data_IF_187763865384
#
_entry.id   IF_187763865384
#
_cell.length_a   1.000
_cell.length_b   1.000
_cell.length_c   1.000
_cell.angle_alpha   90.00
_cell.angle_beta   90.00
_cell.angle_gamma   90.00
#
_symmetry.space_group_name_H-M   'P 1'
#
loop_
_entity.id
_entity.type
_entity.pdbx_description
1 polymer ?
#
# COMPACT_ATOMS: atom_id res chain seq x y z
N UNK A 1 19.27 -46.22 -44.35
CA UNK A 1 17.85 -45.65 -44.77
C UNK A 1 17.06 -46.00 -44.08
N UNK A 2 16.32 -45.07 -43.63
CA UNK A 2 16.30 -43.57 -43.39
C UNK A 2 15.27 -43.53 -42.01
N UNK A 3 16.51 -42.12 -41.32
CA UNK A 3 15.68 -41.40 -40.57
C UNK A 3 15.41 -40.20 -39.95
N UNK A 4 14.40 -40.04 -41.60
CA UNK A 4 14.01 -38.76 -42.01
C UNK A 4 12.62 -38.46 -41.69
N UNK A 5 11.99 -39.38 -41.32
CA UNK A 5 10.31 -38.77 -40.92
C UNK A 5 9.92 -38.98 -39.28
N UNK A 6 10.27 -38.53 -38.45
CA UNK A 6 9.98 -38.40 -37.28
C UNK A 6 10.29 -37.00 -36.57
N UNK A 7 10.80 -36.42 -37.09
CA UNK A 7 11.64 -35.11 -36.69
C UNK A 7 10.74 -33.42 -37.14
N UNK A 8 9.40 -34.23 -37.64
CA UNK A 8 9.03 -33.19 -37.85
C UNK A 8 7.40 -32.66 -37.96
N UNK A 9 7.02 -34.20 -36.95
CA UNK A 9 5.60 -33.73 -36.63
C UNK A 9 5.43 -33.24 -35.02
N UNK A 10 6.39 -32.64 -34.19
CA UNK A 10 6.57 -32.52 -33.13
C UNK A 10 7.23 -31.26 -33.17
N UNK A 11 7.53 -30.82 -33.88
CA UNK A 11 7.76 -29.04 -34.23
C UNK A 11 6.67 -28.07 -34.71
N UNK A 12 5.35 -28.92 -35.47
CA UNK A 12 4.45 -28.18 -35.26
C UNK A 12 3.46 -28.43 -34.76
N UNK A 13 3.40 -29.13 -33.46
CA UNK A 13 2.59 -29.01 -32.40
C UNK A 13 2.71 -28.28 -31.45
N UNK A 14 4.15 -27.92 -30.95
CA UNK A 14 4.52 -27.34 -30.14
C UNK A 14 4.22 -25.51 -29.95
N UNK A 15 4.26 -25.26 -31.61
CA UNK A 15 3.89 -23.54 -31.95
C UNK A 15 3.17 -23.44 -31.72
N UNK A 16 1.84 -24.15 -31.72
CA UNK A 16 0.54 -23.83 -31.64
C UNK A 16 0.01 -23.73 -30.38
N UNK A 17 0.67 -23.67 -29.19
CA UNK A 17 0.62 -23.78 -27.84
C UNK A 17 0.78 -22.41 -26.86
N UNK A 18 1.48 -21.97 -27.76
CA UNK A 18 2.47 -20.73 -27.41
C UNK A 18 1.78 -19.08 -27.59
N UNK A 19 0.84 -19.55 -28.35
CA UNK A 19 -0.33 -18.13 -28.67
C UNK A 19 -1.69 -18.15 -28.23
N UNK A 20 -2.13 -18.62 -26.98
CA UNK A 20 -3.56 -18.37 -26.62
C UNK A 20 -3.19 -17.87 -24.71
N UNK A 21 -2.09 -17.32 -24.95
CA UNK A 21 -1.60 -16.35 -23.19
C UNK A 21 -1.46 -15.08 -23.53
N UNK A 22 -2.18 -14.45 -24.57
CA UNK A 22 -2.41 -12.88 -24.54
C UNK A 22 -3.75 -12.31 -24.77
N UNK A 23 -4.40 -12.20 -23.28
CA UNK A 23 -5.39 -11.32 -22.95
C UNK A 23 -5.79 -12.50 -21.64
N UNK A 24 -5.32 -11.09 -20.28
CA UNK A 24 -6.13 -9.85 -20.08
C UNK A 24 -5.36 -9.00 -19.31
N UNK A 25 -4.45 -8.12 -19.96
CA UNK A 25 -3.66 -7.32 -19.19
C UNK A 25 -4.71 -6.06 -18.83
N UNK A 26 -5.95 -6.29 -18.04
CA UNK A 26 -6.89 -4.83 -18.27
C UNK A 26 -5.64 -3.82 -17.30
N UNK A 27 -6.23 -2.67 -17.98
CA UNK A 27 -5.90 -1.57 -17.34
C UNK A 27 -6.00 -1.77 -15.89
N UNK A 28 -4.99 -1.47 -14.96
CA UNK A 28 -5.18 -1.62 -13.70
C UNK A 28 -5.60 -0.12 -13.47
N UNK A 29 -6.26 0.35 -13.34
CA UNK A 29 -7.07 1.76 -12.99
C UNK A 29 -6.51 1.63 -11.45
N UNK A 30 -5.57 3.00 -10.79
CA UNK A 30 -5.17 2.83 -9.84
C UNK A 30 -6.08 3.67 -8.41
N UNK A 31 -6.73 2.62 -8.16
CA UNK A 31 -7.59 2.45 -7.05
C UNK A 31 -6.75 1.94 -5.89
N UNK A 32 -6.45 2.73 -5.25
CA UNK A 32 -5.59 2.02 -3.63
C UNK A 32 -6.93 2.03 -3.00
N UNK A 33 -7.14 0.92 -2.80
CA UNK A 33 -7.86 0.59 -1.38
C UNK A 33 -7.00 -0.11 -0.33
N UNK A 34 -7.39 0.49 0.35
CA UNK A 34 -6.54 0.14 1.98
C UNK A 34 -7.67 -0.34 2.31
N UNK A 35 -7.31 -1.78 3.09
CA UNK A 35 -8.23 -3.13 3.70
C UNK A 35 -8.01 -2.79 5.02
N UNK A 36 -8.56 -1.92 6.11
CA UNK A 36 -8.44 -1.61 7.32
C UNK A 36 -9.96 -2.38 7.54
N UNK A 37 -9.65 -3.81 9.00
CA UNK A 37 -10.91 -3.97 9.61
C UNK A 37 -12.08 -3.30 9.27
N UNK A 38 -12.79 -3.02 8.71
CA UNK A 38 -14.22 -2.18 9.25
C UNK A 38 -14.02 -0.50 8.78
N UNK A 39 -13.16 -0.47 8.24
CA UNK A 39 -12.97 1.27 6.94
C UNK A 39 -11.97 0.66 5.76
N UNK A 40 -13.24 0.34 4.92
CA UNK A 40 -13.01 0.16 3.51
C UNK A 40 -12.89 1.94 3.08
N UNK A 41 -11.38 2.22 2.12
CA UNK A 41 -12.02 3.65 1.54
C UNK A 41 -11.33 3.44 0.07
N UNK A 42 -11.95 4.74 -0.22
CA UNK A 42 -11.43 4.58 -1.81
C UNK A 42 -11.02 6.33 -1.84
N UNK A 43 -10.25 6.59 -2.59
CA UNK A 43 -9.69 7.80 -2.70
C UNK A 43 -10.04 7.85 -4.60
N UNK A 44 -10.53 9.32 -5.19
CA UNK A 44 -11.22 9.23 -6.71
C UNK A 44 -10.47 10.56 -7.10
N UNK A 45 -9.51 10.27 -7.29
CA UNK A 45 -8.80 11.52 -8.10
C UNK A 45 -6.93 11.93 -8.08
N UNK A 46 -6.94 13.24 -7.92
CA UNK A 46 -5.39 13.21 -7.32
C UNK A 46 -5.57 13.98 -5.90
N UNK A 47 -4.72 14.27 -5.31
CA UNK A 47 -3.88 14.94 -4.26
C UNK A 47 -2.38 15.62 -4.32
N UNK A 48 -2.68 16.77 -3.85
CA UNK A 48 -1.67 17.33 -3.80
C UNK A 48 -1.43 18.15 -2.53
N UNK A 49 -0.08 19.01 -1.79
CA UNK A 49 -0.55 19.31 -0.57
C UNK A 49 1.05 19.89 -0.80
N UNK A 50 1.57 21.13 -0.44
CA UNK A 50 2.43 21.77 -0.58
C UNK A 50 2.31 23.73 0.23
N UNK A 51 3.56 23.68 1.08
CA UNK A 51 3.23 24.86 2.05
C UNK A 51 1.83 24.88 2.46
N UNK A 52 1.23 23.81 3.03
CA UNK A 52 -0.01 24.15 3.68
C UNK A 52 -1.37 24.40 2.83
N UNK A 53 -0.98 24.79 1.50
CA UNK A 53 -2.00 24.16 0.40
C UNK A 53 -2.42 23.17 -0.17
N UNK A 54 -3.51 22.80 -0.08
CA UNK A 54 -4.35 21.56 -0.45
C UNK A 54 -4.81 22.08 -1.61
N UNK A 55 -4.60 21.13 -2.86
CA UNK A 55 -5.25 20.79 -4.00
C UNK A 55 -5.65 19.66 -4.33
N UNK A 56 -6.97 19.41 -4.81
CA UNK A 56 -7.55 18.26 -5.31
C UNK A 56 -8.18 18.37 -6.46
N UNK A 57 -7.89 17.46 -7.11
CA UNK A 57 -8.47 17.14 -8.80
C UNK A 57 -9.14 16.03 -8.56
N UNK A 58 -10.32 16.17 -8.04
CA UNK A 58 -11.73 14.28 -8.23
C UNK A 58 -11.70 13.72 -9.40
N UNK A 59 -11.79 12.35 -9.72
CA UNK A 59 -12.19 11.77 -10.96
C UNK A 59 -13.29 12.05 -11.75
N UNK A 60 -14.11 12.46 -10.88
CA UNK A 60 -15.72 12.74 -11.29
C UNK A 60 -15.47 14.11 -12.80
N UNK A 61 -14.44 15.07 -12.57
CA UNK A 61 -14.45 15.89 -13.28
C UNK A 61 -13.14 16.84 -13.27
N UNK A 62 -13.07 17.77 -14.24
CA UNK A 62 -11.20 17.94 -14.85
C UNK A 62 -11.32 19.09 -14.04
N UNK A 63 -12.38 19.73 -13.16
CA UNK A 63 -12.08 20.49 -12.03
C UNK A 63 -11.12 20.83 -11.09
N UNK A 64 -9.99 21.56 -10.95
CA UNK A 64 -9.12 21.93 -9.61
C UNK A 64 -9.86 22.56 -8.82
N UNK A 65 -9.55 21.89 -7.44
CA UNK A 65 -10.01 23.14 -6.02
C UNK A 65 -8.77 23.08 -5.11
N UNK A 66 -8.49 23.83 -5.01
CA UNK A 66 -7.65 24.94 -3.93
C UNK A 66 -7.78 25.39 -2.66
N UNK A 67 -7.26 24.84 -1.47
CA UNK A 67 -7.74 25.39 0.02
C UNK A 67 -6.25 25.95 0.20
N UNK A 68 -6.00 27.56 0.75
CA UNK A 68 -4.95 27.61 0.95
C UNK A 68 -5.11 27.65 2.05
N UNK A 69 -3.69 28.45 3.09
CA UNK A 69 -3.11 28.34 4.17
C UNK A 69 -4.55 28.87 5.58
N UNK A 70 -5.32 29.89 4.97
CA UNK A 70 -5.98 30.32 5.66
C UNK A 70 -7.41 29.51 5.42
N UNK A 71 -7.58 28.33 4.91
CA UNK A 71 -8.57 28.13 4.33
C UNK A 71 -9.51 28.53 3.69
N UNK A 72 -9.06 29.51 2.55
CA UNK A 72 -10.10 29.88 1.59
C UNK A 72 -9.89 29.09 0.24
N UNK A 73 -11.18 28.77 -0.36
CA UNK A 73 -11.55 28.24 -1.70
C UNK A 73 -11.54 29.01 -2.88
N UNK A 74 -10.37 28.30 -3.66
CA UNK A 74 -10.43 28.58 -4.96
C UNK A 74 -10.72 27.36 -5.58
N UNK A 75 -11.78 27.73 -7.16
CA UNK A 75 -12.17 26.47 -8.00
C UNK A 75 -11.27 27.26 -9.45
N UNK A 76 -10.33 26.37 -10.35
CA UNK A 76 -9.83 26.31 -11.58
C UNK A 76 -9.96 28.00 -11.61
N UNK A 77 -9.03 28.36 -9.86
CA UNK A 77 -8.03 29.58 -9.89
C UNK A 77 -8.92 30.76 -9.74
N UNK A 78 -10.94 30.69 -9.29
CA UNK A 78 -11.52 31.27 -8.88
C UNK A 78 -12.00 31.32 -7.18
N UNK A 79 -11.34 32.57 -6.85
CA UNK A 79 -12.12 32.42 -5.27
C UNK A 79 -13.07 32.23 -5.15
N UNK A 80 -13.75 31.40 -4.47
CA UNK A 80 -15.69 31.09 -4.01
C UNK A 80 -15.78 31.85 -3.04
N UNK A 81 -16.42 32.72 -2.80
CA UNK A 81 -16.77 33.27 -1.17
C UNK A 81 -17.56 32.54 -0.30
N UNK A 82 -17.05 32.43 1.12
CA UNK A 82 -17.61 31.32 1.60
C UNK A 82 -18.51 31.89 2.69
N UNK A 83 -19.56 31.74 3.22
CA UNK A 83 -20.64 32.06 4.58
C UNK A 83 -19.66 31.61 5.38
N UNK A 84 -20.03 32.11 6.64
CA UNK A 84 -20.02 31.15 7.84
C UNK A 84 -19.87 30.02 8.05
N UNK A 85 -20.53 29.42 7.71
CA UNK A 85 -21.15 27.77 7.49
C UNK A 85 -20.10 27.14 6.85
N UNK A 86 -20.28 27.89 5.31
CA UNK A 86 -18.98 27.04 4.64
C UNK A 86 -18.10 27.21 4.54
N UNK A 87 -17.55 28.40 5.50
CA UNK A 87 -16.20 28.58 5.99
C UNK A 87 -15.95 27.01 7.19
N UNK A 88 -16.67 27.33 8.05
CA UNK A 88 -16.35 26.15 8.88
C UNK A 88 -16.32 23.93 8.83
N UNK A 89 -17.41 24.26 7.11
CA UNK A 89 -17.02 22.67 6.57
C UNK A 89 -15.40 23.06 6.24
N UNK A 90 -15.18 24.05 5.64
CA UNK A 90 -14.12 24.03 4.75
C UNK A 90 -12.71 23.32 5.44
N UNK A 91 -12.64 24.43 6.60
CA UNK A 91 -12.01 24.17 7.84
C UNK A 91 -11.51 22.93 7.96
N UNK A 92 -12.99 22.65 8.55
CA UNK A 92 -12.79 21.07 9.27
C UNK A 92 -12.66 19.77 7.96
N UNK A 93 -12.72 19.66 6.62
CA UNK A 93 -12.44 19.07 5.82
C UNK A 93 -10.84 19.35 5.52
N UNK A 94 -10.43 20.69 5.55
CA UNK A 94 -8.65 20.93 5.52
C UNK A 94 -8.09 19.76 6.10
N UNK A 95 -8.27 20.60 7.31
CA UNK A 95 -7.86 19.85 8.76
C UNK A 95 -7.50 18.11 8.66
N UNK A 96 -9.29 17.97 8.41
CA UNK A 96 -9.33 16.07 8.70
C UNK A 96 -8.14 15.92 7.61
N UNK A 97 -8.18 15.96 6.47
CA UNK A 97 -7.35 15.91 5.21
C UNK A 97 -5.57 15.80 5.59
N UNK A 98 -5.26 16.54 6.10
CA UNK A 98 -3.83 17.35 6.06
C UNK A 98 -3.22 16.39 7.86
N UNK A 99 -4.52 15.98 8.15
CA UNK A 99 -4.45 15.30 9.50
C UNK A 99 -3.81 13.78 8.67
N UNK A 100 -4.89 13.36 8.50
CA UNK A 100 -4.86 12.14 7.18
C UNK A 100 -3.16 11.72 6.54
N UNK A 101 -2.74 12.67 6.44
CA UNK A 101 -2.07 12.23 5.25
C UNK A 101 -0.48 11.24 6.54
N UNK A 102 -0.13 12.44 7.42
CA UNK A 102 0.89 11.98 8.03
C UNK A 102 0.55 10.79 8.71
N UNK A 103 -0.94 10.38 9.22
CA UNK A 103 -1.37 9.05 9.84
C UNK A 103 -1.27 7.74 8.59
N UNK A 104 -1.46 8.27 7.82
CA UNK A 104 -1.44 7.55 6.49
C UNK A 104 0.25 6.58 6.03
N UNK A 105 1.08 7.19 6.50
CA UNK A 105 2.47 7.11 6.55
C UNK A 105 2.90 5.99 7.68
N UNK A 106 2.34 7.26 8.99
CA UNK A 106 3.03 5.83 9.73
C UNK A 106 2.20 4.75 9.91
N UNK A 107 1.06 4.55 9.40
CA UNK A 107 0.43 3.17 9.24
C UNK A 107 0.92 2.50 8.17
N UNK A 108 1.88 2.70 7.07
CA UNK A 108 2.65 2.01 6.26
C UNK A 108 3.80 1.99 7.10
N UNK A 109 4.31 2.70 7.69
CA UNK A 109 5.64 2.06 8.33
C UNK A 109 5.14 0.66 9.89
N UNK A 110 3.89 0.96 9.92
CA UNK A 110 3.60 -0.04 10.95
C UNK A 110 3.19 -1.32 10.07
N UNK A 111 2.97 -1.02 8.98
CA UNK A 111 2.38 -2.29 8.83
C UNK A 111 3.78 -3.11 7.78
N UNK A 112 4.54 -2.21 7.40
CA UNK A 112 6.09 -2.53 6.97
C UNK A 112 6.77 -3.23 8.44
N UNK A 113 6.88 -2.57 9.62
CA UNK A 113 7.38 -2.88 10.76
C UNK A 113 7.03 -4.69 10.90
N UNK A 114 5.46 -5.11 10.92
CA UNK A 114 4.95 -6.17 10.71
C UNK A 114 5.45 -6.76 9.85
N UNK A 115 6.00 -6.91 8.47
CA UNK A 115 6.28 -7.56 7.74
C UNK A 115 7.60 -8.09 7.94
N UNK A 116 8.52 -6.92 8.20
CA UNK A 116 9.66 -7.27 8.92
C UNK A 116 9.97 -7.81 9.68
N UNK A 117 8.84 -8.41 11.25
CA UNK A 117 9.18 -8.81 12.03
C UNK A 117 8.62 -10.22 11.57
N UNK A 118 7.65 -10.47 10.98
CA UNK A 118 7.24 -11.71 10.28
C UNK A 118 8.36 -12.48 9.58
N UNK A 119 8.61 -12.22 8.17
CA UNK A 119 10.19 -12.37 7.78
C UNK A 119 11.46 -12.40 8.86
N UNK A 120 11.84 -11.42 9.67
CA UNK A 120 12.80 -11.75 10.33
C UNK A 120 12.96 -13.13 11.16
N UNK A 121 11.65 -13.09 11.74
CA UNK A 121 11.73 -14.63 12.92
C UNK A 121 11.29 -15.34 12.02
N UNK A 122 10.95 -15.94 10.97
CA UNK A 122 11.24 -17.47 10.31
C UNK A 122 12.07 -17.80 9.90
N UNK A 123 13.23 -16.44 8.94
CA UNK A 123 14.08 -16.69 7.72
C UNK A 123 15.11 -16.66 9.17
N UNK A 124 15.51 -15.86 10.22
CA UNK A 124 16.45 -15.87 10.96
C UNK A 124 16.53 -17.07 11.56
N UNK A 125 15.41 -17.97 11.87
CA UNK A 125 15.46 -19.05 12.57
C UNK A 125 15.92 -20.27 11.74
N UNK A 126 15.28 -20.01 10.40
CA UNK A 126 15.65 -21.23 9.33
C UNK A 126 17.34 -21.31 8.85
N UNK A 127 17.81 -19.96 8.56
CA UNK A 127 19.14 -19.52 7.91
C UNK A 127 19.90 -18.86 8.80
N UNK A 128 19.65 -18.58 9.92
CA UNK A 128 20.58 -17.79 10.75
C UNK A 128 20.59 -16.10 10.57
N UNK A 129 20.85 -15.46 11.77
CA UNK A 129 20.16 -14.13 11.89
C UNK A 129 21.39 -13.22 10.99
N UNK A 130 22.19 -13.53 10.43
CA UNK A 130 23.16 -12.88 9.70
C UNK A 130 23.30 -14.19 7.96
N UNK A 131 22.45 -14.28 7.76
CA UNK A 131 22.57 -15.39 6.25
C UNK A 131 22.23 -13.95 5.45
N UNK A 132 22.42 -14.01 4.09
CA UNK A 132 22.71 -13.02 3.27
C UNK A 132 20.96 -12.77 3.20
N UNK A 133 20.01 -13.72 2.76
CA UNK A 133 18.65 -13.02 2.42
C UNK A 133 18.05 -12.83 3.63
N UNK A 134 18.13 -13.09 4.94
CA UNK A 134 17.58 -12.11 5.84
C UNK A 134 18.11 -10.40 6.10
N UNK A 135 19.15 -10.00 5.34
CA UNK A 135 20.23 -9.36 5.17
C UNK A 135 19.36 -8.33 4.17
N UNK A 136 19.23 -9.04 2.88
CA UNK A 136 18.74 -8.70 1.52
C UNK A 136 17.52 -8.25 1.74
N UNK A 137 16.37 -8.93 2.18
CA UNK A 137 14.68 -8.60 2.81
C UNK A 137 14.84 -7.61 3.71
N UNK A 138 15.67 -7.35 5.02
CA UNK A 138 15.67 -6.13 5.35
C UNK A 138 15.88 -5.00 4.81
N UNK A 139 17.06 -4.92 3.52
CA UNK A 139 17.52 -3.74 2.81
C UNK A 139 16.21 -3.34 2.01
N UNK A 140 15.38 -4.33 1.72
CA UNK A 140 14.24 -3.97 0.58
C UNK A 140 12.74 -3.41 0.91
N UNK A 141 12.85 -4.04 2.35
CA UNK A 141 12.31 -3.56 3.55
C UNK A 141 12.09 -1.45 3.68
N UNK A 142 13.77 -1.71 4.20
CA UNK A 142 13.80 -0.47 4.41
C UNK A 142 13.82 0.63 3.34
N UNK A 143 14.27 0.06 2.42
CA UNK A 143 13.70 1.18 0.77
C UNK A 143 12.52 1.28 0.20
N UNK A 144 11.50 0.69 1.12
CA UNK A 144 10.05 0.70 0.75
C UNK A 144 9.70 1.58 2.18
N UNK A 145 9.92 1.77 2.81
CA UNK A 145 9.49 2.74 4.18
C UNK A 145 10.53 4.35 3.07
N UNK A 146 11.66 4.09 2.96
CA UNK A 146 12.80 5.51 2.41
C UNK A 146 11.58 5.74 1.30
N UNK A 147 11.04 5.31 0.42
CA UNK A 147 9.78 5.54 -0.76
C UNK A 147 9.27 5.92 -0.45
N UNK A 148 7.96 5.45 0.41
CA UNK A 148 7.03 6.38 1.26
C UNK A 148 7.02 7.31 1.52
N UNK A 149 7.83 7.50 2.25
CA UNK A 149 8.26 8.69 3.31
C UNK A 149 8.89 9.80 2.33
N UNK A 150 9.63 9.50 1.09
CA UNK A 150 9.75 10.63 0.11
C UNK A 150 9.27 10.69 -0.80
N UNK A 151 7.99 10.15 -0.93
CA UNK A 151 6.82 10.67 -1.52
C UNK A 151 6.13 11.89 -1.32
N UNK A 152 5.80 11.59 0.32
CA UNK A 152 5.05 12.68 0.98
C UNK A 152 5.52 14.21 1.89
N UNK A 153 7.06 13.70 2.06
CA UNK A 153 7.78 14.62 2.65
C UNK A 153 8.82 15.29 2.30
N UNK A 154 9.39 16.56 1.88
CA UNK A 154 10.34 17.64 1.72
C UNK A 154 11.38 16.95 2.73
N UNK A 155 12.83 17.21 1.79
CA UNK A 155 14.15 17.38 2.70
C UNK A 155 13.65 17.98 4.25
N UNK A 156 13.12 19.26 4.35
CA UNK A 156 12.94 19.65 5.39
C UNK A 156 11.51 19.59 6.44
N UNK A 157 10.79 18.25 6.39
CA UNK A 157 9.92 17.36 6.91
C UNK A 157 8.92 18.09 6.49
N UNK A 158 8.47 19.18 5.48
CA UNK A 158 7.17 19.40 5.24
C UNK A 158 6.12 18.64 4.38
N UNK A 159 4.92 18.43 4.50
CA UNK A 159 4.58 17.42 3.69
C UNK A 159 4.31 18.32 2.12
N UNK A 160 4.87 17.41 1.66
CA UNK A 160 5.26 17.52 -0.20
C UNK A 160 4.51 16.66 -0.53
N UNK A 161 3.11 16.58 -1.25
CA UNK A 161 2.77 15.65 -2.38
C UNK A 161 2.90 16.71 -3.71
N UNK A 162 3.43 16.48 -4.86
CA UNK A 162 2.85 17.41 -5.72
C UNK A 162 2.14 17.02 -6.72
N UNK A 163 0.75 17.78 -6.90
CA UNK A 163 -0.75 18.00 -7.40
C UNK A 163 -0.31 17.95 -8.75
N UNK A 164 0.80 17.73 -9.35
CA UNK A 164 1.15 17.87 -10.48
C UNK A 164 1.48 16.36 -11.34
N UNK A 165 2.55 15.98 -10.29
CA UNK A 165 3.04 14.78 -10.47
C UNK A 165 2.29 13.73 -11.59
N UNK A 166 2.52 13.53 -12.72
CA UNK A 166 2.19 12.13 -13.02
C UNK A 166 2.98 10.45 -12.72
N UNK A 167 2.33 9.84 -12.54
CA UNK A 167 2.38 8.16 -11.92
C UNK A 167 3.85 8.41 -12.59
N UNK A 168 4.86 8.32 -12.55
CA UNK A 168 5.93 7.38 -13.05
C UNK A 168 7.34 8.46 -11.83
N UNK A 169 7.08 9.02 -10.72
CA UNK A 169 7.98 8.98 -10.09
C UNK A 169 7.49 8.59 -8.24
N UNK A 170 6.15 8.22 -8.51
CA UNK A 170 5.12 8.77 -7.03
C UNK A 170 4.97 6.93 -6.61
N UNK A 171 4.81 6.82 -5.00
CA UNK A 171 4.88 5.68 -4.85
C UNK A 171 3.59 4.67 -5.43
N UNK A 172 2.91 5.08 -5.95
CA UNK A 172 1.80 4.79 -6.90
C UNK A 172 2.23 4.30 -8.09
N UNK A 173 3.38 4.57 -8.46
CA UNK A 173 4.10 4.80 -9.89
C UNK A 173 4.62 2.89 -10.04
N UNK A 174 3.48 2.58 -11.25
CA UNK A 174 3.61 0.99 -11.32
C UNK A 174 5.10 0.67 -11.86
N UNK A 175 5.55 1.55 -12.46
CA UNK A 175 6.90 0.86 -12.73
C UNK A 175 8.03 0.64 -11.62
N UNK A 176 7.88 1.51 -10.59
CA UNK A 176 8.32 1.54 -8.80
C UNK A 176 7.56 0.01 -8.48
N UNK A 177 6.61 -0.58 -8.24
CA UNK A 177 5.81 -1.65 -8.00
C UNK A 177 6.49 -2.90 -8.80
N UNK A 178 6.55 -2.70 -9.92
CA UNK A 178 7.30 -3.60 -10.80
C UNK A 178 8.84 -4.15 -10.45
N UNK A 179 9.19 -2.84 -10.74
CA UNK A 179 11.23 -2.85 -10.15
C UNK A 179 10.81 -3.39 -8.50
N UNK A 180 10.36 -3.14 -7.59
CA UNK A 180 10.24 -3.64 -6.54
C UNK A 180 10.39 -5.46 -6.57
N UNK A 181 8.63 -5.80 -7.28
CA UNK A 181 8.54 -7.30 -7.66
C UNK A 181 10.05 -8.19 -8.10
N UNK A 182 10.38 -7.21 -9.25
CA UNK A 182 11.06 -7.81 -9.70
C UNK A 182 12.77 -8.49 -8.85
N UNK A 183 13.28 -7.54 -7.90
CA UNK A 183 13.98 -7.53 -6.86
C UNK A 183 13.67 -8.77 -5.62
N UNK A 184 12.65 -8.58 -5.20
CA UNK A 184 12.61 -9.43 -4.44
C UNK A 184 12.01 -10.60 -5.13
N UNK A 185 11.69 -11.02 -6.11
CA UNK A 185 11.86 -12.00 -7.06
C UNK A 185 12.98 -12.57 -7.15
N UNK A 186 13.91 -12.42 -7.60
CA UNK A 186 15.31 -12.29 -7.94
C UNK A 186 16.21 -12.69 -6.69
N UNK A 187 15.78 -11.91 -5.25
CA UNK A 187 16.25 -12.56 -4.22
C UNK A 187 15.58 -13.89 -3.64
N UNK A 188 14.53 -14.01 -3.51
CA UNK A 188 13.78 -15.55 -3.15
C UNK A 188 14.65 -16.17 -4.39
N UNK A 189 14.45 -16.91 -5.72
CA UNK A 189 15.19 -17.18 -6.90
C UNK A 189 16.76 -17.26 -6.14
N UNK A 190 17.04 -15.89 -5.40
CA UNK A 190 18.94 -16.33 -5.53
C UNK A 190 19.00 -17.20 -3.83
N UNK A 191 17.83 -17.49 -3.53
CA UNK A 191 18.46 -17.93 -1.99
C UNK A 191 17.54 -19.33 -1.58
N UNK A 192 16.36 -19.57 -2.83
CA UNK A 192 15.72 -20.81 -3.01
C UNK A 192 16.58 -22.32 -2.56
N UNK A 193 17.39 -22.19 -2.93
CA UNK A 193 18.43 -23.66 -2.86
C UNK A 193 18.68 -23.96 -1.45
N UNK A 194 19.09 -22.62 -0.79
CA UNK A 194 19.60 -22.50 0.79
C UNK A 194 17.96 -22.67 1.42
N UNK A 195 17.12 -22.05 1.16
CA UNK A 195 15.81 -22.47 1.84
C UNK A 195 15.59 -24.21 1.21
N UNK A 196 15.45 -24.58 0.43
CA UNK A 196 15.41 -26.19 0.48
C UNK A 196 16.45 -27.10 1.05
N UNK A 197 17.90 -26.82 1.53
CA UNK A 197 18.54 -27.41 1.96
C UNK A 197 18.10 -27.15 4.00
N UNK A 198 17.84 -25.75 4.00
CA UNK A 198 17.45 -25.75 5.46
C UNK A 198 16.47 -26.25 5.63
N UNK A 199 15.22 -26.23 5.07
CA UNK A 199 14.08 -27.06 5.19
C UNK A 199 14.60 -28.62 5.44
N UNK A 200 15.23 -28.96 3.97
CA UNK A 200 15.38 -30.09 4.24
C UNK A 200 16.20 -31.18 5.35
N UNK A 201 16.94 -30.13 5.90
CA UNK A 201 17.78 -30.47 7.18
C UNK A 201 16.84 -30.17 8.55
N UNK A 202 15.95 -29.96 8.58
CA UNK A 202 14.83 -29.57 9.59
C UNK A 202 13.77 -30.82 9.02
N UNK A 203 13.37 -31.20 8.26
CA UNK A 203 13.13 -32.33 8.43
C UNK A 203 13.41 -33.68 8.54
N UNK A 204 14.73 -34.32 8.20
CA UNK A 204 15.79 -35.17 7.94
C UNK A 204 15.92 -35.12 9.59
N UNK A 205 16.21 -33.83 10.32
CA UNK A 205 17.40 -34.08 10.94
C UNK A 205 16.89 -33.25 12.84
N UNK A 206 15.83 -32.83 12.45
CA UNK A 206 14.47 -32.59 13.82
C UNK A 206 15.16 -33.07 15.47
N UNK A 207 15.96 -34.66 15.27
CA UNK A 207 16.38 -35.44 16.48
C UNK A 207 17.41 -35.88 16.40
N UNK A 208 18.15 -34.95 16.07
CA UNK A 208 20.06 -35.38 15.63
C UNK A 208 21.36 -34.55 15.63
N UNK A 209 21.01 -33.53 14.94
CA UNK A 209 22.42 -32.79 14.41
C UNK A 209 22.29 -31.36 14.84
N UNK A 210 23.25 -30.42 15.91
CA UNK A 210 23.56 -29.66 16.68
C UNK A 210 23.32 -28.19 15.75
N UNK A 211 23.00 -28.15 14.47
CA UNK A 211 22.72 -26.96 13.98
C UNK A 211 21.14 -26.69 13.61
N UNK A 212 20.04 -27.57 14.25
CA UNK A 212 19.11 -27.59 13.96
C UNK A 212 18.23 -27.70 15.41
N UNK A 213 18.94 -28.78 16.35
CA UNK A 213 18.02 -29.06 17.65
C UNK A 213 17.23 -27.94 18.57
N UNK A 214 17.49 -26.73 17.98
CA UNK A 214 16.86 -25.70 18.75
C UNK A 214 15.98 -25.15 17.69
N UNK A 215 15.52 -25.99 16.67
CA UNK A 215 14.21 -25.45 15.38
C UNK A 215 13.06 -25.90 16.30
N UNK A 216 12.33 -24.94 16.94
CA UNK A 216 10.89 -25.47 17.32
C UNK A 216 9.92 -24.90 17.09
N UNK A 217 8.99 -25.81 15.89
CA UNK A 217 7.64 -24.87 15.10
C UNK A 217 6.62 -23.96 15.85
N UNK A 218 6.86 -24.49 17.59
CA UNK A 218 5.79 -24.59 18.07
C UNK A 218 5.94 -22.94 18.53
N UNK A 219 7.34 -23.43 19.15
CA UNK A 219 7.94 -21.85 19.52
C UNK A 219 8.02 -20.75 19.17
N UNK A 220 8.54 -20.89 17.70
CA UNK A 220 8.88 -19.95 16.38
C UNK A 220 6.88 -19.21 16.07
N UNK A 221 6.05 -19.94 16.63
CA UNK A 221 4.61 -19.56 16.15
C UNK A 221 4.33 -18.73 17.73
N UNK A 222 4.20 -19.14 18.83
CA UNK A 222 4.08 -18.49 19.77
C UNK A 222 5.16 -17.24 19.82
N UNK A 223 6.24 -17.03 19.08
CA UNK A 223 7.34 -15.75 19.54
C UNK A 223 6.87 -14.72 18.40
N UNK A 224 6.27 -15.42 17.29
CA UNK A 224 5.53 -14.54 15.99
C UNK A 224 4.17 -13.88 16.34
N UNK A 225 3.72 -14.81 16.96
CA UNK A 225 2.30 -14.80 17.72
C UNK A 225 2.61 -13.41 18.85
N UNK A 226 3.19 -13.26 19.13
CA UNK A 226 3.68 -12.39 20.77
C UNK A 226 4.08 -11.17 19.95
N UNK A 227 5.36 -11.04 19.19
CA UNK A 227 5.16 -9.72 18.96
C UNK A 227 4.20 -9.52 17.26
N UNK A 228 3.75 -9.71 16.90
CA UNK A 228 2.67 -9.41 15.77
C UNK A 228 1.76 -8.91 17.01
N UNK A 229 1.22 -9.72 17.93
CA UNK A 229 -0.13 -8.89 18.81
C UNK A 229 0.94 -7.40 19.42
N UNK A 230 1.78 -7.57 19.65
CA UNK A 230 2.30 -6.17 20.26
C UNK A 230 2.53 -5.05 19.45
N UNK A 231 3.30 -5.46 18.18
CA UNK A 231 2.91 -4.01 16.72
C UNK A 231 1.51 -4.08 16.11
N UNK A 232 0.40 -5.40 16.44
CA UNK A 232 -0.67 -4.63 15.54
C UNK A 232 -1.46 -4.28 16.00
N UNK A 233 -1.50 -3.60 17.90
CA UNK A 233 -2.51 -3.13 18.46
C UNK A 233 -2.17 -1.67 17.98
N UNK A 234 -0.88 -1.19 17.55
CA UNK A 234 -0.61 -0.15 17.69
C UNK A 234 -0.99 0.37 16.21
N UNK A 235 -0.59 -0.34 15.19
CA UNK A 235 -1.45 -0.33 13.70
C UNK A 235 -3.14 -0.05 13.94
N UNK A 236 -3.85 -0.91 14.18
CA UNK A 236 -5.02 -1.07 14.95
C UNK A 236 -5.70 -0.05 15.58
N UNK A 237 -4.64 0.86 16.36
CA UNK A 237 -5.51 1.73 17.05
C UNK A 237 -5.32 2.84 16.26
N UNK A 238 -3.94 3.29 15.72
CA UNK A 238 -4.07 4.15 14.59
C UNK A 238 -4.87 3.69 13.43
N UNK A 239 -5.02 2.85 12.98
CA UNK A 239 -6.04 2.64 11.78
C UNK A 239 -7.18 3.36 12.12
N UNK A 240 -8.06 2.95 13.06
CA UNK A 240 -9.12 3.37 14.03
C UNK A 240 -9.56 5.09 14.09
N UNK A 241 -8.44 5.56 14.62
CA UNK A 241 -8.18 6.62 14.18
C UNK A 241 -8.34 7.74 12.91
N UNK A 242 -7.28 7.04 12.07
CA UNK A 242 -7.60 7.32 10.81
C UNK A 242 -8.81 7.41 10.22
N UNK A 243 -9.53 6.27 10.29
CA UNK A 243 -10.69 5.95 9.72
C UNK A 243 -11.99 7.07 10.14
N UNK A 244 -11.88 7.37 11.55
CA UNK A 244 -12.59 8.01 12.06
C UNK A 244 -12.77 9.56 11.79
N UNK A 245 -11.46 10.17 11.14
CA UNK A 245 -10.88 11.53 10.36
C UNK A 245 -11.36 11.58 8.96
N UNK A 246 -10.92 10.43 8.53
CA UNK A 246 -11.38 10.18 7.14
C UNK A 246 -13.01 10.22 6.92
N UNK A 247 -13.50 9.18 7.55
CA UNK A 247 -15.29 9.31 7.58
C UNK A 247 -15.65 11.01 7.83
N UNK A 248 -14.91 12.00 8.53
CA UNK A 248 -14.98 13.29 8.72
C UNK A 248 -15.18 14.15 7.38
N UNK A 249 -14.30 13.74 7.11
CA UNK A 249 -13.59 14.36 6.11
C UNK A 249 -14.58 13.77 4.72
N UNK A 250 -15.13 12.51 4.76
CA UNK A 250 -16.02 12.29 3.78
C UNK A 250 -17.90 13.22 3.67
N UNK A 251 -17.98 13.21 5.42
CA UNK A 251 -18.92 13.85 5.62
C UNK A 251 -19.14 15.61 5.32
N UNK A 252 -17.88 15.73 5.37
CA UNK A 252 -17.85 17.38 5.08
C UNK A 252 -17.92 16.87 3.52
N UNK A 253 -17.27 16.92 2.49
CA UNK A 253 -17.23 16.61 1.49
C UNK A 253 -19.11 16.77 0.62
N UNK A 254 -19.70 15.64 1.43
CA UNK A 254 -21.13 15.93 1.29
C UNK A 254 -21.89 16.98 1.67
N UNK A 255 -21.45 17.93 2.84
CA UNK A 255 -22.00 18.81 3.17
C UNK A 255 -21.29 19.93 2.45
N UNK A 256 -20.96 20.00 2.03
CA UNK A 256 -19.94 20.91 0.84
C UNK A 256 -20.73 20.59 -0.65
N UNK A 257 -20.86 19.47 -1.26
CA UNK A 257 -22.00 19.38 -2.05
C UNK A 257 -23.33 19.50 -2.33
N UNK A 258 -23.57 20.21 -1.09
CA UNK A 258 -24.86 20.52 -0.78
C UNK A 258 -25.18 22.17 -0.40
N UNK A 259 -23.68 22.70 0.07
CA UNK A 259 -23.95 24.46 0.48
C UNK A 259 -23.60 24.61 -0.44
N UNK A 260 -22.86 24.22 -1.32
CA UNK A 260 -21.90 25.16 -2.68
C UNK A 260 -22.40 24.48 -3.70
N UNK A 261 -22.78 25.20 -4.67
CA UNK A 261 -23.56 24.58 -5.73
C UNK A 261 -22.09 24.03 -7.02
N UNK A 262 -20.96 24.83 -6.70
CA UNK A 262 -19.71 24.48 -7.62
C UNK A 262 -19.44 23.11 -7.13
N UNK A 263 -19.80 22.66 -6.12
CA UNK A 263 -19.23 21.18 -5.14
C UNK A 263 -20.04 20.31 -5.70
N UNK A 264 -21.54 20.22 -6.22
CA UNK A 264 -22.26 19.33 -6.41
C UNK A 264 -22.06 17.77 -6.81
N UNK A 265 -20.97 17.79 -7.67
CA UNK A 265 -20.22 16.21 -8.51
C UNK A 265 -18.97 16.04 -7.79
N UNK A 266 -18.54 16.78 -6.66
CA UNK A 266 -17.36 16.49 -5.85
C UNK A 266 -17.68 15.09 -5.01
N UNK A 267 -16.37 14.44 -5.33
CA UNK A 267 -16.49 13.27 -4.47
C UNK A 267 -14.93 12.68 -4.73
N UNK A 268 -14.30 13.28 -3.60
CA UNK A 268 -12.77 12.37 -3.71
C UNK A 268 -12.58 11.27 -2.67
N UNK A 269 -13.36 11.07 -1.62
CA UNK A 269 -12.94 10.40 -0.53
C UNK A 269 -14.76 9.55 -0.58
N UNK A 270 -14.30 8.39 -0.34
CA UNK A 270 -15.41 7.72 0.42
C UNK A 270 -15.11 7.00 0.96
N UNK A 271 -15.59 6.59 1.99
CA UNK A 271 -15.52 5.13 3.33
C UNK A 271 -16.49 4.71 2.85
N UNK A 272 -16.31 3.19 2.80
CA UNK A 272 -17.43 2.48 2.52
C UNK A 272 -17.83 1.63 3.96
N UNK A 273 -18.76 1.63 4.43
CA UNK A 273 -19.17 1.37 5.76
C UNK A 273 -19.42 0.06 5.77
N UNK A 274 -19.02 -1.36 6.14
CA UNK A 274 -19.17 -2.71 5.89
C UNK A 274 -20.66 -2.62 6.17
N UNK A 275 -21.78 -3.32 5.85
CA UNK A 275 -22.91 -3.50 5.61
C UNK A 275 -22.39 -4.43 6.69
N UNK A 276 -22.90 -4.51 7.63
CA UNK A 276 -23.05 -5.26 9.19
C UNK A 276 -23.55 -6.68 8.53
N UNK A 277 -22.98 -7.58 8.07
CA UNK A 277 -23.40 -8.93 7.81
C UNK A 277 -23.85 -9.52 9.37
N UNK A 278 -25.06 -8.96 9.90
CA UNK A 278 -25.62 -9.41 10.72
C UNK A 278 -26.12 -10.92 10.39
N UNK A 279 -24.98 -11.96 11.01
CA UNK A 279 -25.14 -13.42 10.66
C UNK A 279 -26.46 -13.52 11.90
N UNK A 280 -27.35 -13.50 11.18
CA UNK A 280 -28.74 -14.18 11.75
C UNK A 280 -28.64 -15.83 11.71
N UNK A 281 -28.45 -16.06 13.39
CA UNK A 281 -28.92 -17.21 13.10
C UNK A 281 -27.66 -18.54 13.11
#
# INVERSE_FOLDING_TARGET
MSQANFRNSINVACIALLWSVVLLATPVQANTSMHIEGCEMAMRGTLGMQNDILTIRPATHSKTYVIDAEQNLSIDGKAVPLNQEQQAVIESYYYNVRSAIPMGVEMAAQGLELANIAVNEVFTQLLGPQDDMVVKLNELIAQIKTKVESSIYAPDGSIFIDPNASNQDDWTDPQWQAEFDAVLEETIQDFMGTILIAMGKALLFGDGEPLFEDFNPDALGQVIEEKMAANGNALAETSTVFCEIVRVAEANETSLATLIPEYADYNFITVEAKAEQAQVK
#
